data_IF_627679329042
#
_entry.id   IF_627679329042
#
_cell.length_a   1.000
_cell.length_b   1.000
_cell.length_c   1.000
_cell.angle_alpha   90.00
_cell.angle_beta   90.00
_cell.angle_gamma   90.00
#
_symmetry.space_group_name_H-M   'P 1'
#
loop_
_entity.id
_entity.type
_entity.pdbx_description
1 polymer ?
#
# COMPACT_ATOMS: atom_id res chain seq x y z
N UNK A 1 -30.31 -0.71 3.84
CA UNK A 1 -30.65 -2.30 3.77
C UNK A 1 -29.17 -3.18 4.28
N UNK A 2 -29.12 -3.72 5.37
CA UNK A 2 -28.23 -4.06 6.28
C UNK A 2 -26.95 -5.02 5.83
N UNK A 3 -26.03 -4.23 5.24
CA UNK A 3 -24.81 -5.37 5.40
C UNK A 3 -24.46 -6.66 6.40
N UNK A 4 -24.86 -6.54 7.27
CA UNK A 4 -24.76 -6.57 8.85
C UNK A 4 -24.60 -8.41 8.93
N UNK A 5 -25.62 -9.28 7.70
CA UNK A 5 -25.93 -10.67 7.62
C UNK A 5 -25.22 -11.44 7.02
N UNK A 6 -24.52 -10.96 6.58
CA UNK A 6 -23.39 -11.51 5.21
C UNK A 6 -22.19 -12.66 5.83
N UNK A 7 -21.32 -12.44 7.10
CA UNK A 7 -20.54 -13.39 7.32
C UNK A 7 -20.81 -14.59 7.86
N UNK A 8 -21.95 -14.73 8.24
CA UNK A 8 -22.76 -16.66 8.55
C UNK A 8 -22.38 -17.34 7.85
N UNK A 9 -21.56 -17.25 6.53
CA UNK A 9 -22.39 -17.94 5.40
C UNK A 9 -20.81 -17.87 4.52
N UNK A 10 -19.98 -18.12 5.07
CA UNK A 10 -18.65 -18.14 4.00
C UNK A 10 -17.54 -19.03 4.64
N UNK A 11 -17.92 -20.21 3.49
CA UNK A 11 -17.00 -21.50 3.91
C UNK A 11 -15.46 -21.37 4.07
N UNK A 12 -15.17 -20.00 3.22
CA UNK A 12 -14.00 -19.83 3.85
C UNK A 12 -13.40 -19.54 4.95
N UNK A 13 -13.83 -18.54 5.54
CA UNK A 13 -14.05 -18.26 6.91
C UNK A 13 -13.71 -19.80 8.12
N UNK A 14 -14.65 -20.56 7.68
CA UNK A 14 -14.76 -22.07 8.72
C UNK A 14 -13.91 -22.97 8.27
N UNK A 15 -13.37 -22.93 7.11
CA UNK A 15 -12.27 -23.74 6.72
C UNK A 15 -10.97 -22.81 7.40
N UNK A 16 -10.85 -21.37 7.13
CA UNK A 16 -9.66 -21.23 7.73
C UNK A 16 -9.82 -20.98 9.06
N UNK A 17 -10.74 -20.98 9.78
CA UNK A 17 -10.84 -20.81 11.61
C UNK A 17 -10.46 -22.82 11.97
N UNK A 18 -11.03 -23.71 11.11
CA UNK A 18 -10.62 -25.05 11.43
C UNK A 18 -9.34 -25.25 11.31
N UNK A 19 -8.38 -24.63 10.16
CA UNK A 19 -6.71 -24.47 9.46
C UNK A 19 -6.34 -23.99 10.76
N UNK A 20 -6.43 -23.04 11.22
CA UNK A 20 -6.05 -21.97 12.27
C UNK A 20 -5.65 -22.84 13.16
N UNK A 21 -6.41 -23.99 14.43
CA UNK A 21 -6.57 -24.38 15.50
C UNK A 21 -4.94 -24.86 16.15
N UNK A 22 -3.90 -24.95 15.18
CA UNK A 22 -2.62 -25.04 15.61
C UNK A 22 -1.65 -24.17 14.90
N UNK A 23 -0.96 -22.79 15.94
CA UNK A 23 0.09 -22.65 16.45
C UNK A 23 1.14 -21.36 15.74
N UNK A 24 1.18 -20.64 16.52
CA UNK A 24 2.81 -19.82 16.30
C UNK A 24 2.81 -18.62 15.28
N UNK A 25 1.96 -17.48 15.22
CA UNK A 25 2.17 -16.46 14.67
C UNK A 25 3.24 -15.55 15.82
N UNK A 26 3.99 -15.31 14.70
CA UNK A 26 6.08 -14.93 15.80
C UNK A 26 5.03 -13.36 16.23
N UNK A 27 5.70 -12.60 17.60
CA UNK A 27 4.78 -11.45 17.88
C UNK A 27 4.99 -10.35 17.00
N UNK A 28 6.30 -10.35 16.05
CA UNK A 28 6.62 -9.42 15.73
C UNK A 28 6.03 -8.69 14.17
N UNK A 29 5.57 -9.46 13.39
CA UNK A 29 5.48 -9.41 12.03
C UNK A 29 3.91 -9.42 12.26
N UNK A 30 3.80 -8.08 10.46
CA UNK A 30 2.41 -7.49 10.01
C UNK A 30 2.15 -9.20 9.15
N UNK A 31 0.87 -9.69 9.04
CA UNK A 31 0.77 -10.39 8.83
C UNK A 31 -0.91 -10.60 7.74
N UNK A 32 -1.10 -10.03 6.68
CA UNK A 32 -2.29 -9.52 5.16
C UNK A 32 -2.56 -11.15 4.66
N UNK A 33 -2.48 -12.51 5.16
CA UNK A 33 -3.03 -13.47 4.35
C UNK A 33 -4.28 -13.39 3.61
N UNK A 34 -5.16 -12.26 3.69
CA UNK A 34 -6.31 -12.48 2.70
C UNK A 34 -6.26 -11.46 2.14
N UNK A 35 -7.07 -10.93 0.89
CA UNK A 35 -7.09 -10.31 0.23
C UNK A 35 -8.55 -10.28 -0.90
N UNK A 36 -9.16 -9.12 -1.77
CA UNK A 36 -10.25 -9.90 -2.19
C UNK A 36 -10.27 -8.16 -3.94
N UNK A 37 -10.84 -9.44 -4.81
CA UNK A 37 -10.62 -8.08 -6.02
C UNK A 37 -12.68 -8.17 -6.42
N UNK A 38 -12.98 -7.25 -7.10
CA UNK A 38 -14.43 -7.19 -7.17
C UNK A 38 -15.40 -8.24 -6.36
N UNK A 39 -15.70 -9.40 -6.56
CA UNK A 39 -16.12 -10.70 -6.26
C UNK A 39 -15.39 -11.79 -6.04
N UNK A 40 -14.32 -11.50 -5.35
CA UNK A 40 -13.38 -13.13 -5.29
C UNK A 40 -13.14 -12.43 -3.97
N UNK A 41 -12.83 -13.39 -3.01
CA UNK A 41 -11.72 -13.24 -1.90
C UNK A 41 -10.85 -14.32 -2.44
N UNK A 42 -9.93 -13.92 -2.07
CA UNK A 42 -8.10 -14.85 -1.71
C UNK A 42 -7.42 -15.01 -0.53
N UNK A 43 -7.39 -16.21 -0.01
CA UNK A 43 -6.34 -16.14 1.33
C UNK A 43 -5.40 -17.08 0.85
N UNK A 44 -4.71 -17.00 1.87
CA UNK A 44 -3.59 -18.19 1.70
C UNK A 44 -3.90 -18.77 2.90
N UNK A 45 -3.52 -20.51 2.91
CA UNK A 45 -3.39 -21.45 3.50
C UNK A 45 -2.08 -21.95 3.84
N UNK A 46 -1.43 -21.14 5.09
CA UNK A 46 0.31 -21.99 5.71
C UNK A 46 0.47 -23.12 5.66
N UNK A 47 -1.28 -24.36 6.11
CA UNK A 47 -0.44 -25.49 6.46
C UNK A 47 -0.30 -26.35 4.58
N UNK A 48 -0.99 -25.70 4.15
CA UNK A 48 -1.24 -26.75 2.57
C UNK A 48 -0.36 -26.04 1.59
N UNK A 49 0.68 -24.43 1.95
CA UNK A 49 1.08 -24.16 0.97
C UNK A 49 0.45 -23.31 -0.63
N UNK A 50 -0.51 -22.83 -0.09
CA UNK A 50 -1.84 -23.10 -1.59
C UNK A 50 -2.68 -21.66 -0.91
N UNK A 51 -3.16 -21.09 -2.61
CA UNK A 51 -4.26 -20.30 -2.33
C UNK A 51 -5.72 -21.04 -2.13
N UNK A 52 -6.43 -20.43 -1.28
CA UNK A 52 -7.89 -20.56 -1.26
C UNK A 52 -8.95 -19.60 -1.92
N UNK A 53 -9.70 -19.91 -2.80
CA UNK A 53 -10.31 -18.47 -3.65
C UNK A 53 -11.86 -18.88 -3.36
N UNK A 54 -12.74 -18.04 -3.10
CA UNK A 54 -14.71 -18.22 -2.79
C UNK A 54 -14.70 -16.79 -3.42
N UNK A 55 -15.88 -17.14 -4.44
CA UNK A 55 -16.63 -15.91 -4.93
C UNK A 55 -17.83 -15.61 -3.81
N UNK A 56 -18.42 -14.26 -3.62
CA UNK A 56 -18.63 -13.37 -2.61
C UNK A 56 -20.09 -13.38 -3.22
N UNK A 57 -20.57 -15.21 -3.07
CA UNK A 57 -21.83 -15.33 -3.64
C UNK A 57 -22.43 -16.34 -2.34
N UNK A 58 -23.49 -16.55 -2.44
CA UNK A 58 -24.38 -17.49 -1.27
C UNK A 58 -23.62 -19.12 -1.66
N UNK A 59 -23.72 -20.08 -0.96
CA UNK A 59 -23.20 -21.05 -1.30
C UNK A 59 -22.33 -21.71 -2.57
N UNK A 60 -21.45 -20.17 -2.95
CA UNK A 60 -20.21 -20.46 -3.77
C UNK A 60 -18.93 -21.64 -3.22
N UNK A 61 -18.64 -22.54 -4.04
CA UNK A 61 -17.44 -23.49 -3.03
C UNK A 61 -16.63 -22.59 -3.09
N UNK A 62 -15.27 -23.23 -2.17
CA UNK A 62 -14.37 -23.08 -2.00
C UNK A 62 -13.20 -23.69 -3.01
N UNK A 63 -12.53 -22.68 -4.31
CA UNK A 63 -11.88 -23.88 -4.80
C UNK A 63 -10.50 -23.59 -4.58
N UNK A 64 -9.22 -24.76 -4.69
CA UNK A 64 -7.62 -24.51 -4.16
C UNK A 64 -6.96 -24.31 -5.15
N UNK A 65 -5.98 -23.26 -5.44
CA UNK A 65 -5.10 -23.11 -6.30
C UNK A 65 -3.72 -23.50 -5.99
N UNK A 66 -3.37 -25.02 -6.01
CA UNK A 66 -2.41 -25.49 -5.90
C UNK A 66 -1.18 -24.53 -6.38
N UNK A 67 0.00 -24.39 -5.99
CA UNK A 67 1.08 -23.87 -6.70
C UNK A 67 2.09 -24.71 -7.29
N UNK A 68 2.51 -24.41 -8.57
CA UNK A 68 3.97 -24.80 -9.31
C UNK A 68 4.98 -25.06 -8.50
N UNK A 69 5.25 -24.21 -7.72
CA UNK A 69 6.39 -23.53 -6.91
C UNK A 69 5.91 -22.98 -6.08
N UNK A 70 5.62 -23.61 -4.31
CA UNK A 70 5.18 -22.72 -3.27
C UNK A 70 6.41 -22.29 -2.76
N UNK A 71 6.06 -21.00 -2.11
CA UNK A 71 6.98 -20.36 -1.62
C UNK A 71 8.03 -20.73 -0.31
N UNK A 72 8.72 -21.19 -0.58
CA UNK A 72 9.81 -21.76 0.79
C UNK A 72 10.44 -20.79 2.09
N UNK A 73 9.64 -19.37 2.24
CA UNK A 73 9.31 -18.46 3.23
C UNK A 73 8.01 -18.38 3.65
N UNK A 74 8.14 -17.69 4.71
CA UNK A 74 7.44 -17.52 5.27
C UNK A 74 6.38 -15.67 4.48
N UNK A 75 5.37 -16.61 4.00
CA UNK A 75 4.16 -15.40 3.61
C UNK A 75 3.72 -14.70 4.62
N UNK A 76 4.03 -13.52 4.51
CA UNK A 76 3.71 -12.28 5.36
C UNK A 76 2.10 -11.61 4.72
N UNK A 77 2.25 -11.29 3.50
CA UNK A 77 1.21 -10.42 2.76
C UNK A 77 0.65 -11.46 1.74
N UNK A 78 -0.28 -10.80 0.94
CA UNK A 78 -1.44 -11.48 -0.13
C UNK A 78 -2.14 -10.28 -1.19
N UNK A 79 -1.63 -10.36 -1.94
CA UNK A 79 -2.32 -8.84 -2.72
C UNK A 79 -2.55 -9.08 -3.89
N UNK A 80 -3.80 -9.53 -4.46
CA UNK A 80 -4.27 -9.67 -5.73
C UNK A 80 -4.17 -7.93 -6.34
N UNK A 81 -3.77 -8.01 -8.46
CA UNK A 81 -4.03 -7.52 -8.77
C UNK A 81 -4.99 -6.63 -8.64
N UNK A 82 -5.02 -5.67 -9.51
CA UNK A 82 -6.30 -4.86 -10.33
C UNK A 82 -7.11 -5.46 -11.09
N UNK A 83 -6.57 -6.60 -11.44
CA UNK A 83 -7.42 -7.30 -12.73
C UNK A 83 -7.99 -8.52 -12.17
N UNK A 84 -7.74 -8.94 -11.28
CA UNK A 84 -7.35 -10.16 -10.71
C UNK A 84 -6.72 -11.69 -11.38
N UNK A 85 -5.94 -10.88 -12.49
CA UNK A 85 -5.02 -11.76 -12.99
C UNK A 85 -3.90 -12.47 -12.39
N UNK A 86 -3.29 -11.62 -11.47
CA UNK A 86 -2.26 -12.29 -10.69
C UNK A 86 -2.19 -12.13 -9.14
N UNK A 87 -2.20 -13.09 -7.89
CA UNK A 87 -1.66 -12.45 -6.43
C UNK A 87 0.08 -12.48 -6.23
N UNK A 88 0.43 -11.29 -5.78
CA UNK A 88 2.15 -11.39 -4.50
C UNK A 88 1.79 -12.13 -3.87
N UNK A 89 2.77 -12.59 -3.34
CA UNK A 89 2.75 -13.54 -2.23
C UNK A 89 4.33 -12.59 -1.57
N UNK A 90 4.33 -12.53 -0.43
CA UNK A 90 5.01 -11.27 -0.46
C UNK A 90 5.30 -11.96 1.31
N UNK A 91 6.81 -11.76 0.77
CA UNK A 91 7.24 -12.45 2.51
C UNK A 91 8.86 -11.40 2.74
N UNK A 92 9.64 -11.70 4.03
CA UNK A 92 11.11 -10.70 3.98
C UNK A 92 11.72 -11.47 3.27
N UNK A 93 11.91 -12.74 3.08
CA UNK A 93 13.28 -13.52 1.84
C UNK A 93 12.86 -13.77 0.67
N UNK A 94 11.61 -13.26 0.35
CA UNK A 94 11.33 -12.73 -1.67
C UNK A 94 9.55 -12.66 -1.98
N UNK A 95 9.53 -12.12 -2.77
CA UNK A 95 8.28 -11.95 -3.52
C UNK A 95 7.92 -13.24 -4.63
N UNK A 96 6.75 -13.72 -4.70
CA UNK A 96 6.14 -15.02 -5.75
C UNK A 96 5.08 -14.35 -6.37
N UNK A 97 4.77 -14.10 -7.42
CA UNK A 97 3.57 -13.97 -8.16
C UNK A 97 2.89 -15.28 -8.49
N UNK A 98 1.95 -15.48 -8.25
CA UNK A 98 0.50 -16.66 -9.04
C UNK A 98 -0.04 -15.92 -9.90
N UNK A 99 -0.01 -16.57 -10.92
CA UNK A 99 -0.56 -16.39 -12.24
C UNK A 99 -2.43 -17.26 -11.76
N UNK A 100 -3.52 -16.39 -11.83
CA UNK A 100 -4.48 -16.73 -11.79
C UNK A 100 -5.02 -17.17 -13.28
N UNK A 101 -5.99 -18.37 -13.56
CA UNK A 101 -6.42 -18.67 -14.40
C UNK A 101 -7.66 -17.84 -15.15
N UNK A 102 -7.88 -17.97 -15.91
CA UNK A 102 -9.31 -16.85 -16.49
C UNK A 102 -10.77 -17.90 -16.01
N UNK A 103 -11.64 -16.80 -15.89
CA UNK A 103 -13.05 -16.97 -14.70
C UNK A 103 -14.08 -17.36 -16.29
N UNK A 104 -15.04 -18.26 -15.71
CA UNK A 104 -15.59 -18.54 -16.99
C UNK A 104 -16.63 -19.18 -16.21
N UNK A 105 -17.83 -19.11 -17.21
CA UNK A 105 -19.23 -20.14 -16.52
C UNK A 105 -19.83 -19.27 -15.96
N UNK A 106 -20.92 -19.74 -14.77
CA UNK A 106 -21.79 -19.22 -14.45
C UNK A 106 -22.37 -20.14 -12.93
N UNK A 107 -21.76 -19.91 -11.61
CA UNK A 107 -20.84 -18.77 -11.48
C UNK A 107 -19.82 -19.18 -12.64
N UNK A 108 -19.21 -17.66 -12.46
CA UNK A 108 -17.51 -17.42 -13.23
C UNK A 108 -16.39 -17.87 -12.14
N UNK A 109 -16.32 -19.14 -12.33
CA UNK A 109 -15.31 -19.53 -11.62
C UNK A 109 -13.84 -19.91 -12.49
N UNK A 110 -12.95 -20.43 -11.53
CA UNK A 110 -11.34 -20.62 -12.11
C UNK A 110 -11.43 -22.28 -12.97
N UNK A 111 -10.85 -22.05 -13.97
CA UNK A 111 -10.75 -23.27 -14.76
C UNK A 111 -11.89 -24.07 -14.98
N UNK A 112 -12.98 -23.67 -15.28
CA UNK A 112 -14.25 -24.26 -15.39
C UNK A 112 -14.88 -25.11 -14.21
N UNK A 113 -14.78 -24.34 -13.05
CA UNK A 113 -15.21 -24.95 -11.75
C UNK A 113 -14.10 -26.30 -11.13
N UNK A 114 -13.35 -26.40 -11.44
CA UNK A 114 -12.42 -27.75 -10.90
C UNK A 114 -12.37 -26.89 -9.63
N UNK A 115 -11.98 -28.05 -8.41
CA UNK A 115 -11.98 -28.02 -7.23
C UNK A 115 -10.81 -27.55 -6.92
N UNK A 116 -9.76 -28.23 -7.26
CA UNK A 116 -8.18 -27.94 -7.23
C UNK A 116 -7.79 -27.80 -8.73
N UNK A 117 -7.09 -26.36 -9.00
CA UNK A 117 -6.10 -25.65 -9.57
C UNK A 117 -4.53 -25.29 -9.85
N UNK A 118 -4.19 -26.17 -10.46
CA UNK A 118 -2.08 -25.71 -10.73
C UNK A 118 -1.95 -24.14 -11.16
N UNK A 119 -1.71 -23.68 -10.83
CA UNK A 119 -1.27 -22.15 -10.68
C UNK A 119 0.52 -21.79 -10.93
N UNK A 120 0.78 -21.94 -11.86
CA UNK A 120 2.01 -20.95 -12.20
C UNK A 120 2.37 -19.88 -11.35
N UNK A 121 3.81 -19.95 -10.71
CA UNK A 121 4.33 -19.05 -9.96
C UNK A 121 5.72 -18.44 -10.83
N UNK A 122 5.90 -17.33 -10.39
CA UNK A 122 6.41 -16.88 -11.21
C UNK A 122 7.64 -16.37 -9.34
N UNK A 123 8.99 -15.92 -9.15
CA UNK A 123 9.49 -15.23 -8.53
C UNK A 123 10.58 -14.14 -8.81
N UNK A 124 10.45 -13.32 -8.33
CA UNK A 124 10.65 -11.74 -8.26
C UNK A 124 12.19 -11.32 -7.70
N UNK A 125 13.16 -11.22 -8.19
CA UNK A 125 14.44 -11.22 -8.22
C UNK A 125 14.85 -12.40 -7.55
N UNK A 126 14.49 -13.84 -7.73
CA UNK A 126 14.98 -14.46 -6.91
C UNK A 126 16.50 -15.13 -6.53
N UNK A 127 17.20 -14.91 -8.09
CA UNK A 127 18.67 -15.33 -7.51
C UNK A 127 19.29 -13.66 -6.53
N UNK A 128 18.95 -12.58 -7.08
CA UNK A 128 19.37 -11.50 -6.07
C UNK A 128 18.97 -12.14 -4.57
N UNK A 129 17.99 -12.32 -4.21
CA UNK A 129 17.92 -12.62 -2.63
C UNK A 129 18.31 -13.98 -2.65
N UNK A 130 19.01 -14.53 -3.15
CA UNK A 130 19.07 -15.76 -2.20
C UNK A 130 21.21 -15.49 -2.66
N UNK A 131 21.46 -14.58 -3.31
CA UNK A 131 22.42 -14.11 -3.17
C UNK A 131 23.29 -13.60 -1.78
N UNK A 132 22.03 -12.59 -1.74
CA UNK A 132 21.96 -11.46 -0.51
C UNK A 132 21.21 -11.88 0.54
N UNK A 133 21.80 -13.35 1.51
CA UNK A 133 20.65 -13.76 2.68
C UNK A 133 20.70 -12.82 3.76
N UNK A 134 20.97 -11.45 3.96
CA UNK A 134 20.80 -10.47 5.43
C UNK A 134 19.79 -9.04 3.93
N UNK A 135 20.05 -9.60 2.92
CA UNK A 135 18.60 -8.48 2.39
C UNK A 135 17.33 -9.01 2.92
N UNK A 136 16.60 -7.94 3.37
CA UNK A 136 15.00 -8.18 3.50
C UNK A 136 14.24 -7.16 2.72
N UNK A 137 12.84 -8.28 2.17
CA UNK A 137 11.81 -7.56 1.34
C UNK A 137 11.43 -6.72 2.69
N UNK A 138 11.01 -5.31 2.50
CA UNK A 138 10.48 -4.53 3.89
C UNK A 138 9.02 -3.95 3.45
N UNK A 139 8.95 -4.08 2.10
CA UNK A 139 7.07 -4.07 1.52
C UNK A 139 7.51 -4.26 0.12
N UNK A 140 6.24 -4.49 -0.46
CA UNK A 140 6.31 -4.96 -2.26
C UNK A 140 4.41 -4.33 -2.28
N UNK A 141 4.04 -3.73 -3.58
CA UNK A 141 3.23 -3.86 -3.86
C UNK A 141 2.85 -3.61 -5.74
N UNK A 142 1.30 -3.70 -6.19
CA UNK A 142 1.32 -4.12 -7.36
C UNK A 142 1.69 -2.28 -7.94
N UNK A 143 2.16 -1.76 -8.97
CA UNK A 143 2.19 -0.39 -9.42
C UNK A 143 1.00 -0.34 -10.06
N UNK A 144 0.75 0.63 -9.71
CA UNK A 144 -0.84 1.66 -10.34
C UNK A 144 -1.09 1.98 -11.08
N UNK A 145 0.09 2.16 -12.15
CA UNK A 145 0.36 2.34 -13.45
C UNK A 145 0.60 1.65 -14.20
N UNK A 146 1.02 0.16 -14.37
CA UNK A 146 1.05 -0.89 -14.69
C UNK A 146 -0.46 -1.36 -15.94
N UNK A 147 -0.21 -0.53 -17.13
CA UNK A 147 -1.50 -0.95 -18.16
C UNK A 147 -1.68 -2.66 -18.08
N UNK A 148 -0.89 -3.85 -17.81
CA UNK A 148 -0.61 -5.01 -18.02
C UNK A 148 -0.58 -5.80 -16.77
N UNK A 149 -0.64 -4.69 -15.55
CA UNK A 149 -1.10 -5.63 -14.45
C UNK A 149 0.22 -6.46 -14.06
N UNK A 150 1.44 -6.18 -14.47
CA UNK A 150 2.99 -6.90 -14.53
C UNK A 150 3.63 -6.40 -13.94
N UNK A 151 3.83 -4.93 -13.35
CA UNK A 151 4.65 -4.35 -12.65
C UNK A 151 4.76 -4.24 -10.60
N UNK A 152 5.85 -5.10 -10.20
CA UNK A 152 5.78 -5.05 -9.10
C UNK A 152 6.75 -4.45 -8.69
N UNK A 153 6.63 -3.71 -6.94
CA UNK A 153 6.87 -2.29 -6.81
C UNK A 153 7.94 -3.36 -5.70
N UNK A 154 9.14 -3.31 -5.37
CA UNK A 154 9.99 -4.09 -3.50
C UNK A 154 10.65 -2.83 -3.45
N UNK A 155 10.53 -2.72 -2.16
CA UNK A 155 11.39 -1.51 -1.37
C UNK A 155 12.07 -2.90 -0.27
N UNK A 156 13.31 -2.84 -0.02
CA UNK A 156 13.98 -3.56 0.40
C UNK A 156 15.05 -2.84 1.12
N UNK A 157 15.54 -3.71 2.20
CA UNK A 157 16.23 -3.26 3.43
C UNK A 157 17.60 -2.86 3.51
N UNK A 158 18.19 -2.58 2.13
CA UNK A 158 19.37 -1.89 1.70
C UNK A 158 18.66 -0.08 0.94
N UNK A 159 17.61 -0.16 1.32
CA UNK A 159 17.08 1.49 0.90
C UNK A 159 16.97 1.68 -0.51
N UNK A 160 16.72 0.73 -1.16
CA UNK A 160 16.29 1.02 -2.66
C UNK A 160 14.74 0.37 -2.56
N UNK A 161 14.40 1.32 -3.54
CA UNK A 161 12.82 0.96 -3.96
C UNK A 161 13.19 0.76 -5.69
N UNK A 162 12.88 -0.59 -6.13
CA UNK A 162 12.88 -1.37 -7.14
C UNK A 162 11.47 -1.94 -8.12
N UNK A 163 11.48 -1.52 -9.36
CA UNK A 163 10.30 -1.44 -10.26
C UNK A 163 10.95 -2.67 -10.89
N UNK A 164 10.21 -3.59 -10.52
CA UNK A 164 10.49 -5.30 -11.80
C UNK A 164 9.48 -5.32 -12.65
N UNK A 165 9.23 -5.31 -14.02
CA UNK A 165 8.00 -6.11 -14.74
C UNK A 165 8.73 -7.59 -14.83
N UNK A 166 7.76 -8.59 -14.74
CA UNK A 166 7.53 -9.73 -14.79
C UNK A 166 7.27 -10.22 -15.61
N UNK A 167 7.54 -9.63 -17.06
CA UNK A 167 8.41 -10.32 -18.35
C UNK A 167 9.72 -10.41 -18.26
N UNK A 168 10.24 -9.80 -17.31
CA UNK A 168 12.07 -9.97 -16.82
C UNK A 168 12.25 -10.00 -15.43
N UNK A 169 12.08 -10.96 -15.10
CA UNK A 169 11.60 -11.02 -13.58
C UNK A 169 13.16 -10.57 -12.55
N UNK A 170 14.40 -10.96 -12.91
CA UNK A 170 15.35 -10.96 -12.40
C UNK A 170 15.87 -9.59 -12.05
N UNK A 171 15.69 -8.64 -13.41
CA UNK A 171 16.46 -7.21 -13.49
C UNK A 171 15.17 -6.64 -12.98
N UNK A 172 15.40 -5.46 -12.56
CA UNK A 172 14.60 -3.96 -11.83
C UNK A 172 14.86 -3.40 -13.20
N UNK A 173 13.83 -3.05 -13.63
CA UNK A 173 13.16 -1.93 -14.93
C UNK A 173 14.07 -0.24 -14.13
N UNK A 174 13.43 -0.21 -13.22
CA UNK A 174 13.84 1.16 -12.50
C UNK A 174 14.69 0.45 -10.90
N UNK A 175 15.68 0.76 -10.69
CA UNK A 175 16.37 1.24 -9.12
C UNK A 175 16.86 2.58 -8.38
N UNK A 176 16.02 3.19 -7.86
CA UNK A 176 15.72 3.52 -6.94
C UNK A 176 16.00 3.58 -5.16
N UNK A 177 17.38 4.25 -5.64
CA UNK A 177 18.28 4.98 -4.07
C UNK A 177 17.57 5.99 -3.32
N UNK A 178 17.38 5.14 -2.22
CA UNK A 178 16.47 5.94 -1.03
C UNK A 178 17.91 6.88 -0.48
N UNK A 179 18.83 6.66 -0.29
CA UNK A 179 19.99 6.66 0.34
C UNK A 179 19.83 6.99 2.05
N UNK A 180 21.01 6.97 2.86
CA UNK A 180 20.88 7.51 4.40
C UNK A 180 20.30 8.45 4.34
N UNK A 181 19.66 9.29 5.50
CA UNK A 181 18.49 10.39 5.37
C UNK A 181 19.45 12.17 5.17
N UNK A 182 20.87 11.88 4.79
CA UNK A 182 21.70 13.16 4.84
C UNK A 182 22.05 13.24 3.30
N UNK A 183 21.72 14.21 2.82
CA UNK A 183 22.20 15.17 1.45
C UNK A 183 23.65 15.79 1.53
N UNK A 184 24.29 15.06 1.55
CA UNK A 184 25.82 15.45 1.81
C UNK A 184 26.61 15.01 0.89
N UNK A 185 26.84 15.41 -0.54
CA UNK A 185 27.86 15.43 -1.64
C UNK A 185 28.38 13.66 -1.73
N UNK A 186 27.88 13.29 -3.01
CA UNK A 186 28.34 12.21 -3.38
C UNK A 186 29.72 12.01 -2.88
N UNK A 187 29.85 10.60 -2.41
CA UNK A 187 31.59 9.81 -2.55
C UNK A 187 31.09 8.34 -2.26
N UNK A 188 31.44 8.23 -3.68
CA UNK A 188 31.43 6.98 -4.32
C UNK A 188 32.57 5.92 -2.76
N UNK A 189 32.12 4.33 -2.74
CA UNK A 189 32.99 3.61 -2.01
C UNK A 189 32.38 3.87 -0.32
N UNK A 190 31.31 3.40 0.11
CA UNK A 190 31.75 2.37 1.24
C UNK A 190 30.14 1.74 1.88
N UNK A 191 29.96 0.59 1.56
CA UNK A 191 28.46 -0.20 2.20
C UNK A 191 28.72 0.24 3.71
N UNK A 192 28.60 1.02 4.22
CA UNK A 192 28.32 1.45 5.74
C UNK A 192 26.64 0.81 5.72
N UNK A 193 26.58 -0.54 6.77
CA UNK A 193 25.79 -0.95 7.60
C UNK A 193 25.11 0.37 8.61
N UNK A 194 24.68 1.44 8.53
CA UNK A 194 23.95 2.00 9.35
C UNK A 194 22.99 1.75 9.86
N UNK A 195 23.03 0.39 11.05
CA UNK A 195 22.37 0.42 11.72
C UNK A 195 22.05 1.27 12.82
N UNK A 196 21.97 2.68 12.10
CA UNK A 196 21.00 3.71 13.13
C UNK A 196 19.82 4.00 13.07
N UNK A 197 19.18 3.68 14.29
CA UNK A 197 17.83 3.55 15.16
C UNK A 197 17.14 4.55 13.68
N UNK A 198 16.07 3.66 13.19
CA UNK A 198 15.22 4.72 11.95
C UNK A 198 15.38 4.99 10.93
N UNK A 199 16.65 4.70 10.47
CA UNK A 199 17.55 5.02 9.22
C UNK A 199 17.46 4.22 7.56
N UNK A 200 16.05 3.20 8.23
CA UNK A 200 15.60 2.15 7.19
C UNK A 200 14.51 2.90 6.82
N UNK A 201 13.80 2.79 5.37
CA UNK A 201 12.77 3.33 4.65
C UNK A 201 11.95 1.53 5.20
N UNK A 202 10.45 1.52 5.75
CA UNK A 202 9.48 0.78 6.14
C UNK A 202 8.23 0.42 5.41
N UNK A 203 7.86 1.66 4.56
CA UNK A 203 6.64 1.54 4.43
C UNK A 203 7.08 2.35 2.89
N UNK A 204 5.78 2.15 1.92
CA UNK A 204 5.64 2.50 0.92
C UNK A 204 4.26 3.20 0.75
N UNK A 205 3.57 3.62 -0.17
CA UNK A 205 2.26 4.03 -0.77
C UNK A 205 2.13 4.65 -1.80
N UNK A 206 1.39 4.74 -3.17
CA UNK A 206 1.25 5.82 -4.05
C UNK A 206 0.02 6.58 -4.25
N UNK A 207 0.40 7.81 -4.76
CA UNK A 207 -0.66 8.97 -4.78
C UNK A 207 -1.12 8.90 -5.85
N UNK A 208 -2.23 9.80 -6.03
CA UNK A 208 -2.79 10.19 -7.85
C UNK A 208 -1.70 10.12 -8.49
N UNK A 209 -1.90 9.72 -9.50
CA UNK A 209 -1.02 10.27 -11.12
C UNK A 209 -0.85 11.67 -11.60
N UNK A 210 0.15 12.28 -11.83
CA UNK A 210 -0.31 13.49 -12.39
C UNK A 210 -0.09 13.40 -13.99
N UNK A 211 -0.52 14.38 -14.40
CA UNK A 211 -0.23 14.22 -16.04
C UNK A 211 1.45 15.09 -16.54
N UNK A 212 2.08 14.52 -17.46
CA UNK A 212 3.32 15.00 -17.07
C UNK A 212 3.69 16.32 -18.03
N UNK A 213 3.97 17.39 -17.44
CA UNK A 213 4.04 18.86 -17.82
C UNK A 213 4.83 18.85 -19.16
N UNK A 214 4.32 19.13 -20.21
CA UNK A 214 4.20 19.47 -20.96
C UNK A 214 4.95 20.71 -21.16
N UNK A 215 6.34 20.72 -21.54
CA UNK A 215 7.31 21.80 -21.66
C UNK A 215 7.30 22.59 -23.22
N UNK A 216 6.49 23.81 -23.07
CA UNK A 216 6.64 24.53 -24.37
C UNK A 216 7.57 25.05 -24.97
N UNK A 217 8.64 24.05 -25.52
CA UNK A 217 9.50 24.21 -26.50
C UNK A 217 10.37 23.37 -27.46
N UNK A 218 10.90 23.67 -28.65
CA UNK A 218 10.99 22.57 -29.38
C UNK A 218 10.44 22.76 -30.83
N UNK A 219 10.80 23.53 -31.80
CA UNK A 219 9.77 23.99 -33.20
C UNK A 219 9.54 22.21 -33.49
N UNK A 220 8.58 22.05 -34.15
CA UNK A 220 8.63 20.93 -35.26
C UNK A 220 8.73 21.23 -36.20
N UNK A 221 10.27 20.99 -36.77
CA UNK A 221 11.25 21.50 -38.14
C UNK A 221 10.41 20.35 -39.15
N UNK A 222 9.05 21.17 -39.72
CA UNK A 222 8.51 20.34 -40.51
C UNK A 222 9.06 19.56 -41.80
N UNK A 223 9.47 18.67 -42.11
CA UNK A 223 9.80 17.49 -43.28
C UNK A 223 8.49 16.97 -43.46
N UNK A 224 7.56 17.67 -44.22
CA UNK A 224 6.15 16.85 -44.36
C UNK A 224 6.63 15.43 -45.37
N UNK A 225 5.58 14.44 -44.58
CA UNK A 225 4.99 13.31 -45.95
C UNK A 225 3.77 12.68 -44.79
N UNK A 226 2.87 12.73 -45.16
CA UNK A 226 1.56 12.18 -44.19
C UNK A 226 1.20 12.01 -42.72
N UNK A 227 0.25 12.90 -42.75
CA UNK A 227 -0.69 12.47 -41.77
C UNK A 227 -1.62 11.26 -41.87
N UNK A 228 -0.86 10.19 -41.91
CA UNK A 228 -2.08 8.76 -41.27
C UNK A 228 -2.17 8.67 -39.97
N UNK A 229 -3.18 7.85 -39.99
CA UNK A 229 -4.09 7.70 -38.87
C UNK A 229 -3.20 6.53 -37.79
N UNK A 230 -2.17 7.39 -37.34
CA UNK A 230 -1.68 6.74 -36.60
C UNK A 230 -2.74 6.53 -35.00
N UNK A 231 -3.22 5.00 -34.80
CA UNK A 231 -3.77 4.61 -33.61
C UNK A 231 -3.98 5.40 -32.93
N UNK A 232 -5.52 6.14 -32.42
CA UNK A 232 -5.51 6.53 -31.17
C UNK A 232 -5.92 5.63 -29.76
N UNK A 233 -5.60 4.91 -30.46
CA UNK A 233 -5.32 3.60 -29.19
C UNK A 233 -3.75 3.75 -28.70
N UNK A 234 -2.71 3.58 -30.03
CA UNK A 234 -1.42 3.80 -29.42
C UNK A 234 -1.42 5.55 -28.66
N UNK A 235 -1.89 6.38 -28.63
CA UNK A 235 -1.89 7.23 -28.79
C UNK A 235 -2.55 7.49 -27.10
N UNK A 236 -3.33 7.12 -26.46
CA UNK A 236 -3.80 7.06 -25.43
C UNK A 236 -2.63 6.21 -24.35
N UNK A 237 -2.58 4.78 -24.88
CA UNK A 237 -1.48 4.15 -24.25
C UNK A 237 -0.08 4.82 -24.02
N UNK A 238 0.50 5.52 -25.10
CA UNK A 238 1.56 6.46 -24.39
C UNK A 238 1.58 7.38 -23.87
N UNK A 239 0.10 7.80 -23.94
CA UNK A 239 -0.65 9.18 -22.57
C UNK A 239 -0.05 8.52 -21.24
N UNK A 240 -0.64 6.88 -21.11
CA UNK A 240 -0.99 6.53 -19.87
C UNK A 240 0.44 6.32 -19.26
N UNK A 241 1.00 5.38 -19.97
CA UNK A 241 2.69 5.11 -19.69
C UNK A 241 3.32 6.35 -19.53
N UNK A 242 3.09 7.69 -19.88
CA UNK A 242 3.61 8.70 -19.32
C UNK A 242 3.46 9.69 -18.42
N UNK A 243 1.96 9.11 -17.43
CA UNK A 243 1.62 9.33 -16.15
C UNK A 243 2.68 9.81 -15.25
N UNK A 244 2.85 10.33 -14.38
CA UNK A 244 3.83 10.56 -12.89
C UNK A 244 2.94 9.46 -12.06
N UNK A 245 3.78 9.04 -11.48
CA UNK A 245 3.42 8.36 -9.97
C UNK A 245 4.04 8.69 -8.92
N UNK A 246 3.60 9.47 -8.46
CA UNK A 246 4.39 10.05 -6.91
C UNK A 246 4.08 8.93 -5.92
N UNK A 247 5.10 8.53 -5.44
CA UNK A 247 5.85 7.41 -4.48
C UNK A 247 6.07 7.85 -3.15
N UNK A 248 5.28 7.89 -1.97
CA UNK A 248 5.74 8.58 -0.60
C UNK A 248 6.25 6.97 0.08
N UNK A 249 7.17 7.46 0.91
CA UNK A 249 8.44 6.53 1.58
C UNK A 249 8.38 6.78 2.73
N UNK A 250 8.10 5.97 3.69
CA UNK A 250 8.11 5.85 5.42
C UNK A 250 9.38 5.66 5.79
N UNK A 251 10.18 6.20 6.47
CA UNK A 251 11.18 5.27 7.35
C UNK A 251 10.62 5.29 8.66
N UNK A 252 11.76 4.45 9.52
CA UNK A 252 11.39 4.31 10.51
C UNK A 252 10.94 4.85 12.09
N UNK A 253 12.40 5.99 11.42
CA UNK A 253 11.88 7.41 12.51
C UNK A 253 10.67 8.49 12.01
N UNK A 254 10.06 7.94 11.20
CA UNK A 254 8.60 9.12 11.03
C UNK A 254 9.09 10.08 9.96
N UNK A 255 10.42 9.80 9.20
CA UNK A 255 10.72 10.63 7.96
C UNK A 255 10.10 10.23 6.83
N UNK A 256 9.20 11.37 6.00
CA UNK A 256 8.29 10.67 4.64
C UNK A 256 9.06 11.44 3.62
N UNK A 257 9.76 10.51 2.77
CA UNK A 257 10.14 11.02 1.27
C UNK A 257 9.17 10.66 -0.01
N UNK A 258 9.17 11.32 -0.73
CA UNK A 258 8.60 10.92 -1.78
C UNK A 258 9.35 10.75 -3.03
N UNK A 259 9.06 10.08 -4.13
CA UNK A 259 9.81 9.84 -5.54
C UNK A 259 8.85 10.04 -6.55
N UNK A 260 9.01 10.64 -7.96
CA UNK A 260 8.34 10.75 -9.25
C UNK A 260 8.34 9.23 -10.03
N UNK A 261 8.00 8.26 -10.06
CA UNK A 261 7.90 7.03 -11.21
C UNK A 261 7.21 7.08 -12.17
N UNK A 262 7.94 6.63 -13.64
CA UNK A 262 6.79 6.57 -14.96
C UNK A 262 7.37 5.10 -15.14
N UNK A 263 6.15 4.92 -16.32
CA UNK A 263 6.43 3.48 -16.76
C UNK A 263 6.71 3.60 -17.89
N UNK A 264 6.71 4.99 -18.89
CA UNK A 264 6.53 5.08 -20.18
C UNK A 264 8.64 5.13 -20.68
N UNK A 265 9.27 5.27 -19.70
CA UNK A 265 10.89 5.92 -19.82
C UNK A 265 11.46 4.34 -19.58
N UNK A 266 12.14 3.59 -20.79
CA UNK A 266 13.07 2.40 -20.85
C UNK A 266 14.76 3.02 -20.34
N UNK A 267 14.71 4.01 -20.27
CA UNK A 267 15.92 4.98 -19.88
C UNK A 267 15.65 4.90 -18.33
N UNK A 268 16.66 4.64 -17.32
CA UNK A 268 16.88 5.21 -16.08
C UNK A 268 16.85 6.42 -16.14
N UNK A 269 15.31 6.65 -15.80
CA UNK A 269 15.42 8.10 -15.55
C UNK A 269 16.33 8.61 -14.10
N UNK A 270 17.01 9.59 -14.26
CA UNK A 270 17.45 9.96 -12.70
C UNK A 270 16.38 10.58 -11.28
N UNK A 271 15.59 9.30 -10.68
CA UNK A 271 15.20 9.59 -10.24
C UNK A 271 15.52 10.78 -9.11
N UNK A 272 15.06 11.37 -8.61
CA UNK A 272 14.81 12.60 -7.27
C UNK A 272 14.18 12.19 -6.12
N UNK A 273 15.06 12.16 -5.06
CA UNK A 273 14.46 11.77 -3.80
C UNK A 273 14.29 13.38 -3.99
N UNK A 274 12.80 13.34 -2.96
CA UNK A 274 12.54 14.56 -2.45
C UNK A 274 12.10 14.19 -0.58
N UNK A 275 12.52 15.16 -0.16
CA UNK A 275 12.39 15.26 1.45
C UNK A 275 13.50 15.80 2.33
N UNK A 276 13.91 15.11 3.46
CA UNK A 276 12.17 14.74 3.83
C UNK A 276 11.53 15.84 4.66
N UNK A 277 9.84 15.11 4.28
CA UNK A 277 9.31 16.12 4.17
C UNK A 277 8.68 16.54 5.54
N UNK A 278 8.71 18.45 5.58
CA UNK A 278 8.40 18.67 6.80
C UNK A 278 6.80 19.11 7.18
N UNK A 279 6.67 18.29 8.84
CA UNK A 279 5.59 18.34 8.91
C UNK A 279 5.04 19.04 9.87
N UNK A 280 3.93 19.87 9.50
CA UNK A 280 3.49 21.20 9.86
C UNK A 280 2.03 21.06 10.90
N UNK A 281 1.63 21.87 11.73
CA UNK A 281 2.33 22.11 13.17
C UNK A 281 3.64 21.57 13.51
N UNK A 282 4.67 22.37 13.25
CA UNK A 282 6.08 21.15 14.16
C UNK A 282 5.71 20.69 15.82
N UNK A 283 5.72 19.72 15.99
CA UNK A 283 4.94 19.10 16.72
C UNK A 283 6.14 17.89 17.40
N UNK A 284 6.43 17.72 18.57
CA UNK A 284 7.52 16.37 18.93
C UNK A 284 7.07 15.17 18.74
N UNK A 285 5.77 14.83 18.90
CA UNK A 285 4.99 13.45 18.77
C UNK A 285 5.10 13.51 17.12
N UNK A 286 5.58 14.18 16.56
CA UNK A 286 5.31 14.25 14.93
C UNK A 286 6.15 13.35 14.17
N UNK A 287 6.89 13.27 15.35
CA UNK A 287 8.12 12.42 14.72
C UNK A 287 8.74 10.73 15.43
N UNK A 288 9.10 9.97 15.33
CA UNK A 288 9.45 8.45 16.13
C UNK A 288 9.94 7.83 15.82
N UNK A 289 10.66 6.49 16.52
CA UNK A 289 11.62 5.40 15.89
C UNK A 289 10.62 4.34 15.65
N UNK A 290 9.30 4.57 16.20
CA UNK A 290 8.43 3.29 16.14
C UNK A 290 7.22 3.55 14.41
N UNK A 291 7.57 4.36 14.04
CA UNK A 291 6.91 4.24 12.35
C UNK A 291 6.96 2.82 11.70
N UNK A 292 5.75 2.58 11.62
CA UNK A 292 5.45 1.00 10.76
C UNK A 292 4.72 1.25 9.92
N UNK A 293 3.43 1.53 9.28
CA UNK A 293 2.48 1.89 7.99
C UNK A 293 2.01 3.32 7.52
N UNK A 294 2.39 3.51 6.49
CA UNK A 294 1.89 3.96 5.60
C UNK A 294 0.77 3.96 4.69
N UNK A 295 -0.20 4.92 4.38
CA UNK A 295 -1.10 4.76 3.36
C UNK A 295 -1.39 5.53 3.14
N UNK A 296 -2.04 6.21 1.44
CA UNK A 296 -2.08 7.14 0.86
C UNK A 296 -3.44 7.07 0.30
N UNK A 297 -4.00 8.10 0.95
CA UNK A 297 -5.79 8.04 0.80
C UNK A 297 -6.27 8.72 -0.99
N UNK A 298 -6.27 8.23 -1.55
CA UNK A 298 -6.61 8.31 -3.36
C UNK A 298 -7.34 10.13 -2.95
N UNK A 299 -7.26 10.78 -2.47
CA UNK A 299 -8.19 12.22 -2.37
C UNK A 299 -7.04 13.25 -2.43
N UNK A 300 -7.77 14.48 -3.08
CA UNK A 300 -7.07 15.72 -3.50
C UNK A 300 -7.93 16.93 -2.47
N UNK A 301 -6.69 17.11 -1.94
CA UNK A 301 -5.35 16.76 -2.04
C UNK A 301 -5.14 15.52 -1.45
N UNK A 302 -3.65 15.11 -1.68
CA UNK A 302 -3.65 13.53 -1.06
C UNK A 302 -3.77 13.34 0.44
N UNK A 303 -3.81 12.61 1.22
CA UNK A 303 -3.77 12.56 2.94
C UNK A 303 -2.90 11.21 2.86
N UNK A 304 -2.11 11.25 3.35
CA UNK A 304 -0.58 10.43 4.18
C UNK A 304 -1.45 9.55 5.75
N UNK A 305 -1.91 8.51 5.75
CA UNK A 305 -2.08 8.03 7.24
C UNK A 305 -0.71 7.49 7.49
N UNK A 306 -0.27 7.68 8.56
CA UNK A 306 0.82 7.41 9.00
C UNK A 306 0.60 6.55 10.28
N UNK A 307 1.21 5.13 10.48
CA UNK A 307 0.71 4.45 11.72
C UNK A 307 2.04 4.47 12.35
N UNK A 308 2.04 4.46 13.80
CA UNK A 308 3.03 3.83 14.60
C UNK A 308 2.86 2.62 15.54
N UNK A 309 3.87 1.63 15.95
CA UNK A 309 3.74 0.50 16.61
C UNK A 309 3.28 1.20 18.16
N UNK A 310 2.92 2.09 18.77
CA UNK A 310 2.87 2.63 20.22
C UNK A 310 1.11 2.76 19.87
N UNK A 311 0.52 2.81 18.80
CA UNK A 311 -0.72 2.98 18.33
C UNK A 311 -1.22 4.44 18.16
N UNK A 312 -0.32 5.18 17.72
CA UNK A 312 -0.63 6.69 16.54
C UNK A 312 -0.91 6.71 15.29
N UNK A 313 -1.43 6.98 14.79
CA UNK A 313 -1.92 7.43 13.32
C UNK A 313 -2.00 9.14 13.01
N UNK A 314 -0.94 9.48 12.65
CA UNK A 314 -0.92 11.07 11.79
C UNK A 314 -1.88 10.62 10.80
N UNK A 315 -2.76 11.98 10.47
CA UNK A 315 -3.33 12.02 9.39
C UNK A 315 -2.96 12.92 8.70
N UNK A 316 -2.08 13.38 7.22
CA UNK A 316 -1.20 14.22 7.48
C UNK A 316 -2.00 15.29 5.51
N UNK A 317 -2.77 15.96 5.54
CA UNK A 317 -2.85 16.61 4.05
C UNK A 317 -1.28 17.26 3.30
N UNK A 318 -1.32 16.15 2.10
CA UNK A 318 0.10 16.85 1.61
C UNK A 318 -0.56 18.37 0.96
N UNK A 319 0.57 19.13 0.91
CA UNK A 319 0.64 20.77 0.45
C UNK A 319 1.46 20.62 -0.38
N UNK A 320 0.67 21.25 -1.37
CA UNK A 320 2.36 21.97 -2.60
C UNK A 320 1.66 23.35 -2.55
N UNK A 321 3.19 23.77 -2.07
CA UNK A 321 3.17 25.68 -2.06
C UNK A 321 3.70 26.04 -3.21
N UNK A 322 2.66 26.76 -3.94
CA UNK A 322 2.80 27.35 -5.23
C UNK A 322 3.99 27.41 -5.99
N UNK A 323 5.05 26.51 -6.41
CA UNK A 323 5.95 27.08 -7.25
C UNK A 323 5.91 28.38 -8.25
N UNK A 324 6.58 29.57 -7.73
CA UNK A 324 6.58 30.48 -9.03
C UNK A 324 7.47 29.61 -10.23
N UNK A 325 6.99 29.96 -11.64
CA UNK A 325 6.88 29.46 -12.23
C UNK A 325 8.19 29.38 -13.49
N UNK A 326 9.47 29.93 -12.33
CA UNK A 326 10.83 29.94 -12.83
C UNK A 326 11.85 29.56 -11.79
N UNK A 327 11.11 28.51 -11.16
CA UNK A 327 12.36 27.95 -10.19
C UNK A 327 12.83 26.32 -10.42
N UNK A 328 14.41 26.60 -10.64
CA UNK A 328 15.00 24.97 -10.52
C UNK A 328 14.29 23.76 -9.73
N UNK A 329 14.28 22.51 -10.52
CA UNK A 329 14.12 21.38 -9.44
C UNK A 329 14.34 21.09 -7.91
N UNK A 330 15.16 22.18 -7.52
CA UNK A 330 15.18 21.77 -5.76
C UNK A 330 14.01 22.60 -5.17
N UNK A 331 13.74 23.37 -5.71
CA UNK A 331 12.74 24.42 -5.04
C UNK A 331 11.33 23.51 -4.79
N UNK A 332 10.74 22.36 -5.33
CA UNK A 332 9.82 21.10 -5.60
C UNK A 332 9.74 20.62 -4.34
N UNK A 333 11.43 20.46 -3.95
CA UNK A 333 11.67 20.07 -2.85
C UNK A 333 11.04 20.27 -1.34
N UNK A 334 11.34 21.96 -1.42
CA UNK A 334 10.70 22.25 -0.33
C UNK A 334 9.44 23.06 -0.42
N UNK A 335 8.64 22.90 -1.46
CA UNK A 335 7.46 23.40 -1.64
C UNK A 335 6.56 22.37 -1.08
N UNK A 336 6.58 21.13 -0.98
CA UNK A 336 6.30 19.99 -0.21
C UNK A 336 5.94 19.40 1.12
N UNK A 337 4.60 20.23 0.94
CA UNK A 337 4.57 20.23 3.29
C UNK A 337 3.92 19.29 3.41
N UNK A 338 4.02 18.38 4.71
CA UNK A 338 2.22 18.01 5.60
C UNK A 338 1.88 18.42 6.09
N UNK A 339 0.79 18.81 6.32
CA UNK A 339 -0.31 19.69 7.53
C UNK A 339 -0.81 18.32 8.06
N UNK A 340 -0.35 17.93 9.29
CA UNK A 340 -1.09 16.85 10.14
C UNK A 340 -1.96 17.87 10.68
N UNK A 341 -3.21 17.20 10.48
CA UNK A 341 -3.99 18.04 11.05
C UNK A 341 -5.15 17.08 12.18
N UNK A 342 -4.74 16.05 12.34
CA UNK A 342 -5.37 15.33 13.61
C UNK A 342 -4.08 13.80 13.81
N UNK A 343 -4.15 13.79 14.68
CA UNK A 343 -3.34 12.42 15.21
C UNK A 343 -4.17 12.05 16.19
N UNK A 344 -4.75 10.68 15.75
CA UNK A 344 -5.56 9.95 16.61
C UNK A 344 -4.74 8.54 17.67
N UNK A 345 -4.98 8.58 19.15
CA UNK A 345 -4.21 7.37 19.94
C UNK A 345 -5.27 6.36 19.83
N UNK A 346 -4.83 5.09 19.48
CA UNK A 346 -5.61 4.06 19.66
C UNK A 346 -4.86 3.14 21.22
N UNK A 347 -6.30 2.68 22.20
CA UNK A 347 -5.65 1.98 22.88
C UNK A 347 -5.56 0.53 22.62
N UNK A 348 -4.48 0.46 22.47
CA UNK A 348 -4.46 -1.33 22.30
C UNK A 348 -4.10 -2.33 23.11
N UNK A 349 -3.97 -1.57 25.03
CA UNK A 349 -3.70 -2.58 25.61
C UNK A 349 -5.45 -2.92 26.47
N UNK A 350 -5.69 -4.15 26.53
CA UNK A 350 -7.12 -4.26 26.80
C UNK A 350 -7.28 -4.64 28.65
N UNK A 351 -5.85 -5.01 29.37
CA UNK A 351 -5.60 -5.09 30.23
C UNK A 351 -4.97 -4.34 30.73
N UNK A 352 -4.81 -4.00 32.19
CA UNK A 352 -4.04 -2.73 32.82
C UNK A 352 -2.77 -3.37 33.30
N UNK A 353 -2.17 -4.55 32.98
CA UNK A 353 -0.41 -4.73 32.94
C UNK A 353 0.11 -5.07 31.81
N UNK A 354 -0.93 -4.74 30.81
CA UNK A 354 0.16 -4.50 29.52
C UNK A 354 0.84 -3.43 29.26
N UNK A 355 1.75 -2.53 29.70
CA UNK A 355 1.60 -1.22 29.80
C UNK A 355 3.09 -1.05 28.39
N UNK A 356 3.65 -2.10 27.93
CA UNK A 356 4.54 -1.88 26.90
C UNK A 356 4.21 -2.50 25.81
N UNK A 357 2.80 -2.77 25.65
CA UNK A 357 2.28 -3.26 23.87
C UNK A 357 2.74 -2.76 22.74
N UNK A 358 4.06 -2.89 21.96
CA UNK A 358 4.19 -3.05 20.52
C UNK A 358 3.74 -3.65 19.77
N UNK A 359 2.84 -3.46 19.00
CA UNK A 359 2.26 -4.55 17.77
C UNK A 359 2.17 -3.65 16.79
N UNK A 360 2.96 -3.78 15.12
CA UNK A 360 3.03 -2.86 14.61
C UNK A 360 1.51 -3.04 13.81
N UNK A 361 1.13 -1.74 13.36
CA UNK A 361 -0.34 -1.68 12.74
C UNK A 361 -0.20 -2.14 11.21
N UNK A 362 -1.39 -2.39 10.47
CA UNK A 362 -1.37 -2.15 9.32
C UNK A 362 -2.94 -1.66 8.95
N UNK A 363 -2.96 -0.20 7.96
CA UNK A 363 -3.47 0.39 7.10
C UNK A 363 -3.78 -0.46 5.98
N UNK A 364 -5.30 -0.42 5.98
CA UNK A 364 -5.86 -0.72 4.47
C UNK A 364 -6.88 0.35 3.93
N UNK A 365 -7.02 0.34 2.63
CA UNK A 365 -8.02 1.33 2.14
C UNK A 365 -9.08 1.17 1.82
N UNK A 366 -10.55 1.58 2.66
CA UNK A 366 -11.74 1.14 2.05
C UNK A 366 -11.29 1.28 0.51
N UNK A 367 -12.09 0.06 0.36
CA UNK A 367 -12.17 -0.35 -1.40
C UNK A 367 -13.68 0.43 -2.09
N UNK A 368 -14.72 0.43 -0.83
CA UNK A 368 -15.92 1.79 -1.29
C UNK A 368 -15.53 2.99 -1.47
N UNK A 369 -14.78 3.37 -0.37
CA UNK A 369 -14.65 5.03 -0.14
C UNK A 369 -12.95 5.60 -0.16
N UNK A 370 -12.47 6.31 -1.48
CA UNK A 370 -10.82 6.52 -1.38
C UNK A 370 -10.80 7.34 0.04
N UNK A 371 -11.74 7.72 1.21
CA UNK A 371 -11.20 8.39 1.76
C UNK A 371 -11.61 8.39 3.64
N UNK A 372 -11.73 6.49 3.36
CA UNK A 372 -11.67 5.94 4.38
C UNK A 372 -10.69 4.47 4.74
N UNK A 373 -10.24 4.22 5.68
CA UNK A 373 -9.11 2.92 6.07
C UNK A 373 -9.77 1.96 6.96
N UNK A 374 -9.53 1.02 7.08
CA UNK A 374 -9.41 0.37 8.18
C UNK A 374 -8.19 -0.16 8.78
N UNK A 375 -7.85 -0.39 10.12
CA UNK A 375 -6.99 -0.61 10.73
C UNK A 375 -6.70 -2.02 11.22
N UNK A 376 -5.69 -2.65 10.64
CA UNK A 376 -5.65 -3.99 11.83
C UNK A 376 -4.62 -4.01 12.48
N UNK A 377 -4.73 -4.52 13.63
CA UNK A 377 -4.08 -5.23 14.99
C UNK A 377 -4.27 -6.77 15.33
N UNK A 378 -3.25 -7.10 16.11
CA UNK A 378 -3.27 -8.38 16.01
C UNK A 378 -4.62 -8.66 17.68
N UNK A 379 -5.18 -7.69 18.02
CA UNK A 379 -6.00 -7.20 18.60
C UNK A 379 -7.38 -6.56 18.99
N UNK A 380 -7.49 -5.96 17.56
CA UNK A 380 -8.45 -4.96 17.14
C UNK A 380 -8.47 -4.72 15.49
N UNK A 381 -9.61 -4.28 15.47
CA UNK A 381 -9.88 -4.14 14.07
C UNK A 381 -10.97 -3.29 13.97
N UNK A 382 -10.30 -1.94 13.46
CA UNK A 382 -11.12 -1.01 13.46
C UNK A 382 -11.10 0.08 12.11
N UNK A 383 -12.82 0.54 12.16
CA UNK A 383 -12.96 1.88 10.74
C UNK A 383 -12.26 2.97 11.21
N UNK A 384 -11.43 4.16 10.12
CA UNK A 384 -10.93 4.84 10.37
C UNK A 384 -11.46 5.88 9.45
N UNK A 385 -12.32 6.50 9.38
CA UNK A 385 -12.97 7.42 8.55
C UNK A 385 -13.22 9.03 8.66
N UNK A 386 -12.84 9.61 7.69
CA UNK A 386 -12.87 11.27 7.65
C UNK A 386 -13.97 11.58 7.09
N UNK A 387 -14.88 12.01 7.82
CA UNK A 387 -15.95 12.60 7.17
C UNK A 387 -15.57 14.29 6.75
N UNK A 388 -14.12 14.87 7.12
CA UNK A 388 -13.93 16.03 6.72
C UNK A 388 -13.74 16.27 5.33
N UNK A 389 -12.51 15.35 5.02
CA UNK A 389 -12.18 14.68 3.83
C UNK A 389 -13.17 15.00 2.36
N UNK A 390 -14.57 14.81 2.47
CA UNK A 390 -15.14 15.09 1.74
C UNK A 390 -15.76 16.62 1.44
N UNK A 391 -15.56 17.00 3.00
CA UNK A 391 -15.89 18.75 2.89
C UNK A 391 -14.83 19.54 2.97
N UNK A 392 -13.21 18.71 3.10
CA UNK A 392 -12.04 19.52 2.10
C UNK A 392 -11.91 19.48 0.41
N UNK A 393 -12.48 18.59 0.06
CA UNK A 393 -12.72 18.33 -1.75
C UNK A 393 -13.39 19.12 -2.17
N UNK A 394 -14.80 19.27 -1.35
CA UNK A 394 -15.95 20.00 -1.80
C UNK A 394 -15.32 21.38 -1.93
N UNK A 395 -14.93 22.09 -1.19
CA UNK A 395 -14.60 23.81 -1.15
C UNK A 395 -13.01 23.72 -2.08
N UNK A 396 -12.31 22.85 -2.13
CA UNK A 396 -11.47 23.14 -3.42
C UNK A 396 -11.85 23.40 -4.63
N UNK A 397 -13.45 22.94 -4.73
CA UNK A 397 -14.10 22.93 -5.89
C UNK A 397 -14.86 24.48 -5.83
N UNK A 398 -15.36 24.59 -4.61
CA UNK A 398 -16.10 25.59 -4.36
C UNK A 398 -15.54 27.14 -3.70
N UNK A 399 -14.34 27.58 -4.16
CA UNK A 399 -14.21 29.00 -3.98
C UNK A 399 -15.08 29.86 -4.44
N UNK A 400 -15.93 29.67 -3.78
CA UNK A 400 -17.69 30.77 -4.20
C UNK A 400 -18.34 30.33 -2.76
N UNK A 401 -18.74 31.51 -1.89
CA UNK A 401 -20.04 31.11 -1.16
C UNK A 401 -18.67 30.63 0.40
N UNK A 402 -18.58 31.52 1.35
CA UNK A 402 -18.25 31.08 2.64
C UNK A 402 -19.04 30.50 3.87
N UNK A 403 -18.87 29.75 4.43
CA UNK A 403 -19.52 29.51 5.67
C UNK A 403 -18.98 28.78 7.16
N UNK A 404 -18.63 28.82 8.13
CA UNK A 404 -17.81 28.01 8.80
C UNK A 404 -18.78 26.92 9.32
N UNK A 405 -18.37 25.45 9.45
CA UNK A 405 -19.30 24.42 10.00
C UNK A 405 -18.22 23.86 10.88
N UNK A 406 -18.93 23.08 11.85
CA UNK A 406 -17.95 22.24 12.69
C UNK A 406 -17.74 20.96 12.01
N UNK A 407 -16.94 20.29 12.54
CA UNK A 407 -16.21 19.09 12.04
C UNK A 407 -16.39 17.47 13.03
N UNK A 408 -17.11 17.04 12.45
CA UNK A 408 -17.26 15.11 13.47
C UNK A 408 -16.73 13.96 12.47
N UNK A 409 -15.66 13.38 13.03
CA UNK A 409 -15.67 12.16 13.10
C UNK A 409 -15.87 10.88 13.41
N UNK A 410 -16.23 10.10 12.36
CA UNK A 410 -17.08 8.34 12.99
C UNK A 410 -16.03 7.23 12.66
N UNK A 411 -15.44 7.19 14.39
CA UNK A 411 -14.87 5.80 14.11
C UNK A 411 -15.93 4.83 14.71
N UNK A 412 -15.84 3.69 14.44
CA UNK A 412 -16.75 2.83 14.38
C UNK A 412 -15.74 1.79 14.72
N UNK A 413 -15.23 0.62 15.78
CA UNK A 413 -14.74 -0.02 16.20
C UNK A 413 -15.89 -1.57 15.88
N UNK A 414 -15.15 -2.37 15.42
CA UNK A 414 -15.86 -3.59 14.71
C UNK A 414 -14.80 -4.69 16.00
N UNK A 415 -15.38 -5.09 17.07
CA UNK A 415 -15.00 -6.21 17.47
C UNK A 415 -15.05 -7.49 16.07
N UNK A 416 -14.11 -7.88 15.49
CA UNK A 416 -13.83 -8.95 14.66
C UNK A 416 -13.56 -10.29 15.88
N UNK A 417 -14.89 -11.05 16.24
CA UNK A 417 -13.71 -12.19 17.15
C UNK A 417 -13.47 -13.01 15.86
N UNK A 418 -12.45 -12.63 15.64
CA UNK A 418 -11.53 -13.89 15.09
C UNK A 418 -10.40 -14.23 16.27
N UNK A 419 -10.16 -15.66 16.68
CA UNK A 419 -9.53 -15.33 18.23
C UNK A 419 -9.85 -15.21 18.92
N UNK A 420 -11.02 -15.16 19.91
CA UNK A 420 -11.02 -15.72 21.10
C UNK A 420 -12.22 -16.49 21.92
N UNK A 421 -12.22 -17.73 22.15
CA UNK A 421 -13.12 -18.63 22.70
C UNK A 421 -13.89 -17.99 23.22
N UNK A 422 -15.10 -18.19 24.17
CA UNK A 422 -15.97 -18.12 25.30
C UNK A 422 -15.40 -16.37 25.82
N UNK A 423 -16.44 -15.50 25.69
CA UNK A 423 -17.20 -14.76 26.30
C UNK A 423 -18.19 -13.62 25.90
N UNK A 424 -19.43 -13.17 26.88
CA UNK A 424 -20.14 -12.30 26.42
C UNK A 424 -20.18 -11.91 25.65
N UNK A 425 -21.75 -11.56 24.34
CA UNK A 425 -21.70 -10.02 24.19
C UNK A 425 -22.05 -9.08 24.87
N UNK A 426 -20.96 -8.50 24.55
CA UNK A 426 -21.56 -6.63 25.01
C UNK A 426 -20.91 -6.01 24.11
N UNK A 427 -22.00 -4.93 23.45
CA UNK A 427 -22.00 -4.29 22.64
C UNK A 427 -21.30 -2.78 23.49
N UNK A 428 -20.02 -2.59 23.68
CA UNK A 428 -19.02 -1.73 24.61
C UNK A 428 -18.89 -0.33 23.13
N UNK A 429 -19.46 0.54 23.16
CA UNK A 429 -18.57 1.52 22.07
C UNK A 429 -17.85 2.23 23.32
N UNK A 430 -16.21 1.93 22.45
CA UNK A 430 -15.16 2.95 23.76
C UNK A 430 -15.10 3.67 22.08
N UNK A 431 -14.70 5.36 22.86
CA UNK A 431 -14.59 6.83 22.51
C UNK A 431 -13.08 6.21 22.44
N UNK A 432 -12.41 6.84 21.25
CA UNK A 432 -10.57 7.37 21.40
C UNK A 432 -11.11 8.44 22.33
N UNK A 433 -10.17 8.03 23.10
CA UNK A 433 -9.79 8.77 24.85
C UNK A 433 -9.45 10.26 24.67
N UNK A 434 -8.63 10.53 23.60
CA UNK A 434 -8.06 11.85 23.30
C UNK A 434 -8.05 12.22 22.24
N UNK A 435 -8.91 13.34 21.20
CA UNK A 435 -8.65 13.65 19.85
C UNK A 435 -7.83 14.94 20.26
N UNK A 436 -6.89 15.53 19.15
CA UNK A 436 -5.94 16.13 19.21
C UNK A 436 -6.29 17.03 18.17
N UNK A 437 -6.74 17.73 17.91
CA UNK A 437 -7.13 18.78 16.68
C UNK A 437 -6.34 20.14 16.45
N UNK A 438 -5.23 19.97 15.40
CA UNK A 438 -4.56 21.00 15.19
C UNK A 438 -5.00 22.22 15.12
#
# INVERSE_FOLDING_TARGET
TNMAGCTDTLTLSRILTDKCKDKHFTKSSRYRLLDSVDDVIIAWSKEDGCLLSQLIIPNCKVQTLALSKPPVWEVEHVQINKSGSGVALIGRRGVAVVELPHRSGDPPLYDGGRDTITCRVEYVAERFFLCHPKLEVMAAAWHPGSLENNHIVILASDNYLRIYNLTSNEIPEQAISLGSGRVGVISSSNFTCSSNLGESAVAFDFGLPNEPVMCPSGNPVSNGIIENLIDLENGKRQKFLGLQWPVFILYGNGEIYFVITNLSTTRPALHRLFGPLSMIPACDDNYGLDSCSLLVLQSSPPVLVIATTTGQLHHCIVIDSDVNEDESLSSIATSVKLHVYETVELELSLLPDDENFTSPLSLHPDPTTPTRCSILSKRVSMYCGSHTLHKIAHPCWSYACGGLSSWYFSYTLCHAGFWQDHLHYYSTSFCATNHRIS
#
